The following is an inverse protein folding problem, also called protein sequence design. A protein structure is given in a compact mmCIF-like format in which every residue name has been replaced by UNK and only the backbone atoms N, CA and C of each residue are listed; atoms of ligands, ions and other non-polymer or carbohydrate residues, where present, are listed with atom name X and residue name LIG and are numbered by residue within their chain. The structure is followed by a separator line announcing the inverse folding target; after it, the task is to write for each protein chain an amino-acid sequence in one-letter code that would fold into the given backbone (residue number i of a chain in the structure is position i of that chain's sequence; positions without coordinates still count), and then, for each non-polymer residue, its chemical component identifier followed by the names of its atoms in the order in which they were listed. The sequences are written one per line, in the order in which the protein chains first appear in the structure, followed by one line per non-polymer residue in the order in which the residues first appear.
data_IF_775290005088
#
_entry.id   IF_775290005088
#
_cell.length_a   1.000
_cell.length_b   1.000
_cell.length_c   1.000
_cell.angle_alpha   90.00
_cell.angle_beta   90.00
_cell.angle_gamma   90.00
#
_symmetry.space_group_name_H-M   'P 1'
#
loop_
_entity.id
_entity.type
_entity.pdbx_description
1 polymer ?
#
# COMPACT_ATOMS: atom_id res chain seq x y z
N UNK A 1 4.39 10.12 -13.03
CA UNK A 1 4.40 9.08 -11.28
C UNK A 1 3.52 9.38 -10.32
N UNK A 2 2.81 8.26 -9.70
CA UNK A 2 2.03 8.84 -8.79
C UNK A 2 2.32 8.06 -7.56
N UNK A 3 2.19 8.71 -6.13
CA UNK A 3 2.31 7.60 -4.82
C UNK A 3 0.77 7.80 -4.60
N UNK A 4 0.75 6.55 -4.34
CA UNK A 4 -1.12 6.08 -3.15
C UNK A 4 -0.60 6.29 -1.40
N UNK A 5 -1.32 7.07 -0.69
CA UNK A 5 -1.08 7.33 0.52
C UNK A 5 -2.29 7.12 1.38
N UNK A 6 -2.00 5.78 2.50
CA UNK A 6 -3.04 5.50 3.16
C UNK A 6 -2.67 5.85 4.79
N UNK A 7 -3.88 6.06 5.36
CA UNK A 7 -3.44 6.50 6.68
C UNK A 7 -3.69 4.85 8.23
N UNK A 8 -4.17 3.95 7.49
CA UNK A 8 -3.49 1.90 8.19
C UNK A 8 -3.76 1.30 7.08
N UNK A 9 -2.69 0.55 6.67
CA UNK A 9 -3.31 -0.81 6.03
C UNK A 9 -3.93 -1.90 6.69
N UNK A 10 -4.56 -2.62 6.55
CA UNK A 10 -4.54 -4.23 7.52
C UNK A 10 -4.21 -5.42 6.34
N UNK A 11 -4.81 -5.22 4.93
CA UNK A 11 -4.60 -6.12 4.12
C UNK A 11 -4.34 -5.78 2.48
N UNK A 12 -4.74 -4.11 2.80
CA UNK A 12 -4.18 -3.50 1.62
C UNK A 12 -5.16 -3.60 0.21
N UNK A 13 -6.55 -4.39 0.59
CA UNK A 13 -7.38 -4.44 -0.64
C UNK A 13 -7.79 -2.97 -1.26
N UNK A 14 -8.04 -1.96 0.27
CA UNK A 14 -8.62 -0.61 -0.64
C UNK A 14 -7.38 0.26 -1.61
N UNK A 15 -6.17 0.37 -0.94
CA UNK A 15 -4.95 0.70 -1.71
C UNK A 15 -4.87 -0.06 -2.54
N UNK A 16 -5.04 -1.52 -2.80
CA UNK A 16 -4.70 -2.09 -4.11
C UNK A 16 -5.87 -1.32 -4.91
N UNK A 17 -7.10 -1.07 -4.75
CA UNK A 17 -8.03 -1.09 -5.68
C UNK A 17 -7.94 0.46 -6.41
N UNK A 18 -7.43 1.13 -5.20
CA UNK A 18 -6.82 2.54 -5.85
C UNK A 18 -5.66 2.31 -6.57
N UNK A 19 -5.10 1.87 -6.64
CA UNK A 19 -3.34 1.41 -7.57
C UNK A 19 -4.01 0.99 -8.88
N UNK A 20 -4.79 -0.01 -9.12
CA UNK A 20 -5.60 -0.49 -10.16
C UNK A 20 -6.57 0.39 -11.17
N UNK A 21 -7.19 1.09 -10.46
CA UNK A 21 -7.77 2.68 -10.66
C UNK A 21 -7.05 3.68 -11.75
N UNK A 22 -5.73 4.01 -10.80
CA UNK A 22 -5.12 4.76 -11.56
C UNK A 22 -4.46 4.26 -12.45
N UNK A 23 -3.43 3.17 -12.54
CA UNK A 23 -3.19 2.54 -13.70
C UNK A 23 -3.80 2.23 -15.16
N UNK A 24 -5.30 1.95 -14.52
CA UNK A 24 -6.00 1.61 -15.85
C UNK A 24 -6.43 3.13 -16.35
N UNK A 25 -5.66 4.48 -15.85
CA UNK A 25 -5.85 5.46 -16.98
C UNK A 25 -4.45 6.26 -16.76
N UNK A 26 -3.63 5.61 -17.32
CA UNK A 26 -2.37 5.80 -17.68
C UNK A 26 -1.30 6.11 -16.15
N UNK A 27 -1.57 6.05 -15.01
CA UNK A 27 -1.07 6.42 -14.01
C UNK A 27 0.25 5.49 -13.83
N UNK A 28 1.10 5.65 -13.42
CA UNK A 28 2.55 4.95 -13.00
C UNK A 28 2.56 4.64 -11.65
N UNK A 29 1.78 3.93 -10.66
CA UNK A 29 1.89 3.85 -9.31
C UNK A 29 2.98 2.73 -8.99
N UNK A 30 4.29 2.87 -8.35
CA UNK A 30 5.59 2.12 -7.70
C UNK A 30 5.33 1.84 -6.54
N UNK A 31 4.85 2.62 -5.56
CA UNK A 31 4.43 2.38 -4.34
C UNK A 31 3.06 3.10 -3.77
N UNK A 32 3.22 2.64 -2.05
CA UNK A 32 1.93 3.10 -1.56
C UNK A 32 2.89 3.10 -0.15
N UNK A 33 2.46 4.71 0.27
CA UNK A 33 3.06 4.85 1.69
C UNK A 33 2.19 4.85 2.42
N UNK A 34 2.14 4.50 4.02
CA UNK A 34 0.94 4.18 4.77
C UNK A 34 1.56 4.61 6.12
N UNK A 35 0.35 5.28 7.25
CA UNK A 35 1.16 5.79 8.23
C UNK A 35 1.42 4.49 9.45
N UNK A 36 0.64 3.73 9.61
CA UNK A 36 0.29 1.99 10.14
C UNK A 36 0.22 1.25 9.02
N UNK A 37 1.43 0.08 9.33
CA UNK A 37 1.29 -1.10 8.39
C UNK A 37 0.46 -1.61 9.64
N UNK A 38 -0.32 -2.65 9.41
CA UNK A 38 -1.26 -3.35 11.06
C UNK A 38 -0.38 -5.18 10.58
N UNK A 39 0.39 -5.03 9.91
CA UNK A 39 0.81 -6.49 9.65
C UNK A 39 -0.08 -7.87 9.74
N UNK A 40 -0.79 -7.58 8.67
CA UNK A 40 -2.35 -8.52 8.75
C UNK A 40 -2.34 -8.75 7.33
N UNK A 41 -1.09 -8.89 6.55
CA UNK A 41 -0.74 -9.19 5.37
C UNK A 41 -0.86 -8.12 4.02
N UNK A 42 -0.90 -7.38 3.99
CA UNK A 42 -0.98 -6.22 2.79
C UNK A 42 0.65 -5.79 2.22
N UNK A 43 1.71 -6.39 2.69
CA UNK A 43 3.22 -6.74 2.35
C UNK A 43 3.05 -7.61 0.67
N UNK A 44 2.36 -8.53 0.92
CA UNK A 44 2.11 -10.06 0.20
C UNK A 44 1.63 -9.83 -0.76
N UNK A 45 0.40 -8.49 -0.41
CA UNK A 45 -0.75 -8.47 -1.35
C UNK A 45 -0.30 -7.76 -2.31
N UNK A 46 0.89 -6.23 -1.93
CA UNK A 46 1.26 -5.72 -2.63
C UNK A 46 2.72 -6.23 -3.59
N UNK A 47 2.89 -6.98 -3.16
CA UNK A 47 4.19 -7.62 -3.95
C UNK A 47 3.54 -8.26 -5.32
N UNK A 48 2.31 -9.45 -4.62
CA UNK A 48 1.58 -9.53 -6.11
C UNK A 48 1.49 -8.66 -7.37
N UNK A 49 1.17 -7.72 -6.85
CA UNK A 49 0.94 -6.36 -7.91
C UNK A 49 2.33 -5.25 -8.02
N UNK A 50 3.61 -5.70 -7.79
CA UNK A 50 4.36 -5.32 -8.25
C UNK A 50 4.45 -3.74 -7.75
N UNK A 51 4.38 -3.67 -6.38
CA UNK A 51 3.77 -1.71 -5.85
C UNK A 51 4.51 -2.24 -4.56
N UNK A 52 5.42 -1.26 -4.04
CA UNK A 52 6.33 -1.43 -3.15
C UNK A 52 5.27 -1.21 -1.97
N UNK A 53 5.18 -1.52 -0.36
CA UNK A 53 4.07 -1.11 0.46
C UNK A 53 5.45 -0.44 1.43
N UNK A 54 5.47 0.68 1.75
CA UNK A 54 6.00 1.55 2.56
C UNK A 54 5.63 2.49 3.66
N UNK A 55 5.63 1.87 4.35
CA UNK A 55 5.41 2.13 5.94
C UNK A 55 5.83 3.10 6.60
N UNK A 56 5.54 3.64 7.04
CA UNK A 56 5.99 4.77 8.82
C UNK A 56 6.11 3.98 9.71
N UNK A 57 4.93 3.43 10.05
CA UNK A 57 5.16 2.62 11.39
C UNK A 57 4.28 1.22 11.31
N UNK A 58 5.20 0.06 11.53
CA UNK A 58 4.51 -0.91 11.82
C UNK A 58 3.59 -1.66 12.75
N UNK A 59 2.80 -2.27 13.03
CA UNK A 59 2.17 -2.12 14.65
C UNK A 59 3.01 -3.03 15.79
N UNK A 60 4.37 -3.67 15.05
CA UNK A 60 5.41 -4.36 16.00
C UNK A 60 5.93 -3.07 16.44
N UNK A 61 6.47 -1.66 16.08
CA UNK A 61 6.80 -0.38 16.60
C UNK A 61 6.16 0.37 17.35
N UNK A 62 4.59 0.10 17.67
CA UNK A 62 3.61 0.46 18.35
C UNK A 62 3.61 -0.76 20.33
N UNK A 63 4.51 -1.39 20.27
CA UNK A 63 4.92 -2.29 21.14
C UNK A 63 5.69 -2.14 22.14
#
# INVERSE_FOLDING_TARGET
KVLVVEDVTTTGSSAISAVERVRARGGDVKAVFVVVDREEGAKEAFEKINVELVPLLKMSDLR
#
